data_IF_673869704895
#
_entry.id   IF_673869704895
#
_cell.length_a   1.000
_cell.length_b   1.000
_cell.length_c   1.000
_cell.angle_alpha   90.00
_cell.angle_beta   90.00
_cell.angle_gamma   90.00
#
_symmetry.space_group_name_H-M   'P 1'
#
loop_
_entity.id
_entity.type
_entity.pdbx_description
1 polymer ?
#
# COMPACT_ATOMS: atom_id res chain seq x y z
N UNK A 1 3.02 14.21 -10.86
CA UNK A 1 3.04 13.35 -10.27
C UNK A 1 3.88 12.75 -8.82
N UNK A 2 3.76 13.13 -7.52
CA UNK A 2 5.24 12.51 -6.96
C UNK A 2 4.99 11.30 -6.80
N UNK A 3 6.23 10.26 -6.31
CA UNK A 3 6.21 8.89 -6.88
C UNK A 3 5.24 8.58 -5.31
N UNK A 4 5.28 9.33 -4.17
CA UNK A 4 4.22 9.53 -3.00
C UNK A 4 2.96 9.78 -3.75
N UNK A 5 2.54 10.26 -4.43
CA UNK A 5 0.87 10.50 -5.12
C UNK A 5 0.94 9.19 -5.64
N UNK A 6 1.54 8.98 -6.61
CA UNK A 6 1.84 7.46 -6.97
C UNK A 6 1.10 6.62 -6.59
N UNK A 7 1.93 5.98 -5.56
CA UNK A 7 2.14 4.85 -4.46
C UNK A 7 0.70 4.92 -3.60
N UNK A 8 0.03 6.14 -3.49
CA UNK A 8 -0.57 6.10 -2.50
C UNK A 8 -2.21 6.12 -3.12
N UNK A 9 -1.92 6.97 -4.64
CA UNK A 9 -3.23 6.59 -5.43
C UNK A 9 -3.51 4.91 -5.83
N UNK A 10 -2.11 4.63 -6.34
CA UNK A 10 -2.16 3.29 -7.06
C UNK A 10 -2.49 2.34 -6.19
N UNK A 11 -2.12 2.10 -5.27
CA UNK A 11 -2.59 1.07 -3.70
C UNK A 11 -3.60 1.29 -3.18
N UNK A 12 -4.15 2.39 -3.29
CA UNK A 12 -5.68 2.46 -2.83
C UNK A 12 -6.52 2.37 -4.24
N UNK A 13 -6.28 2.07 -4.97
CA UNK A 13 -7.53 1.79 -6.53
C UNK A 13 -7.12 0.33 -6.47
N UNK A 14 -5.85 -0.78 -6.14
CA UNK A 14 -5.60 -1.71 -6.01
C UNK A 14 -6.39 -3.03 -4.86
N UNK A 15 -6.46 -2.00 -3.70
CA UNK A 15 -7.45 -2.71 -2.85
C UNK A 15 -8.62 -2.42 -2.81
N UNK A 16 -9.09 -1.57 -3.79
CA UNK A 16 -10.53 -1.48 -3.53
C UNK A 16 -10.52 -2.26 -4.66
N UNK A 17 -10.27 -2.48 -5.53
CA UNK A 17 -10.35 -3.63 -6.32
C UNK A 17 -10.38 -5.05 -5.69
N UNK A 18 -9.56 -5.53 -5.37
CA UNK A 18 -9.56 -6.79 -4.59
C UNK A 18 -10.64 -6.96 -2.99
N UNK A 19 -11.69 -5.72 -3.25
CA UNK A 19 -12.80 -6.12 -2.56
C UNK A 19 -12.62 -5.45 -0.84
N UNK A 20 -11.16 -4.68 -0.67
CA UNK A 20 -11.14 -4.00 0.86
C UNK A 20 -12.37 -2.49 0.78
N UNK A 21 -12.93 -2.15 2.08
CA UNK A 21 -13.34 -1.19 2.31
C UNK A 21 -12.50 0.33 1.91
N UNK A 22 -13.32 0.91 1.68
CA UNK A 22 -11.98 2.25 1.63
C UNK A 22 -11.10 2.95 2.30
N UNK A 23 -12.05 3.06 3.64
CA UNK A 23 -10.75 2.98 4.97
C UNK A 23 -10.01 2.12 5.37
N UNK A 24 -10.36 0.91 5.25
CA UNK A 24 -8.86 0.21 4.94
C UNK A 24 -7.90 0.21 3.80
N UNK A 25 -8.55 0.52 2.56
CA UNK A 25 -7.48 0.90 1.14
C UNK A 25 -6.65 2.19 1.72
N UNK A 26 -7.16 2.75 2.29
CA UNK A 26 -7.02 4.73 2.62
C UNK A 26 -5.80 4.05 3.40
N UNK A 27 -5.90 3.32 4.88
CA UNK A 27 -4.93 3.02 5.76
C UNK A 27 -3.69 2.20 5.16
N UNK A 28 -4.19 1.21 4.50
CA UNK A 28 -2.86 0.53 3.83
C UNK A 28 -1.82 1.35 2.49
N UNK A 29 -2.79 2.24 2.29
CA UNK A 29 -2.02 3.04 1.02
C UNK A 29 -1.10 4.16 2.02
N UNK A 30 -1.40 4.92 3.03
CA UNK A 30 -0.67 5.59 4.24
C UNK A 30 1.03 4.57 4.58
N UNK A 31 0.11 3.14 4.92
CA UNK A 31 1.27 2.47 4.95
C UNK A 31 2.43 2.25 4.26
N UNK A 32 1.92 2.17 2.76
CA UNK A 32 2.26 1.60 1.80
C UNK A 32 3.46 2.94 1.32
N UNK A 33 3.28 4.16 1.19
CA UNK A 33 3.93 5.35 1.62
C UNK A 33 5.07 5.51 2.41
N UNK A 34 4.82 5.04 3.65
CA UNK A 34 5.91 5.18 4.98
C UNK A 34 6.60 4.29 4.74
N UNK A 35 6.48 2.97 4.16
CA UNK A 35 7.28 2.09 3.71
C UNK A 35 8.49 2.55 2.51
N UNK A 36 7.93 3.11 1.08
CA UNK A 36 8.34 3.92 0.51
C UNK A 36 9.93 4.85 1.22
N UNK A 37 9.27 5.87 1.67
CA UNK A 37 10.08 6.83 2.81
C UNK A 37 10.86 5.95 3.11
N UNK A 38 10.75 4.94 3.70
CA UNK A 38 11.94 4.52 4.73
C UNK A 38 12.81 3.14 4.08
N UNK A 39 12.28 2.81 2.76
CA UNK A 39 12.85 2.21 1.92
C UNK A 39 13.94 2.61 0.94
N UNK A 40 15.73 2.89 1.16
CA UNK A 40 16.33 3.27 0.83
C UNK A 40 17.20 2.29 -0.81
N UNK A 41 16.67 1.29 -0.73
CA UNK A 41 16.41 0.14 -2.59
C UNK A 41 15.14 -0.83 -2.27
N UNK A 42 14.55 -0.69 -3.47
CA UNK A 42 13.53 -1.74 -3.51
C UNK A 42 14.10 -2.95 -3.06
N UNK A 43 13.20 -4.31 -3.13
CA UNK A 43 13.63 -5.87 -2.66
C UNK A 43 14.29 -6.15 -3.75
N UNK A 44 13.73 -5.87 -4.65
CA UNK A 44 14.34 -6.06 -6.53
C UNK A 44 14.36 -5.49 -7.35
N UNK A 45 14.90 -4.82 -7.88
CA UNK A 45 15.28 -3.53 -9.00
C UNK A 45 13.86 -3.37 -9.78
N UNK A 46 13.37 -2.41 -9.26
CA UNK A 46 11.75 -2.05 -10.32
C UNK A 46 10.85 -2.43 -9.84
N UNK A 47 10.78 -3.39 -8.49
CA UNK A 47 9.87 -3.63 -7.57
C UNK A 47 9.39 -2.55 -6.73
N UNK A 48 9.39 -1.63 -6.15
CA UNK A 48 9.35 -0.92 -5.16
C UNK A 48 7.76 -1.04 -4.96
N UNK A 49 6.61 -0.90 -6.18
CA UNK A 49 5.35 -0.52 -5.97
C UNK A 49 4.78 -2.43 -5.30
N UNK A 50 5.32 -3.51 -5.67
CA UNK A 50 5.03 -4.73 -5.48
C UNK A 50 5.40 -4.78 -3.88
N UNK A 51 6.23 -4.27 -3.80
CA UNK A 51 6.60 -4.38 -2.10
C UNK A 51 5.91 -3.15 -1.10
N UNK A 52 5.31 -2.26 -1.75
CA UNK A 52 4.14 -1.36 -1.21
C UNK A 52 3.00 -1.86 -0.90
N UNK A 53 2.74 -2.35 -2.19
CA UNK A 53 1.56 -3.32 -2.26
C UNK A 53 0.87 -4.54 -1.46
N UNK A 54 2.24 -4.88 -1.54
CA UNK A 54 2.07 -6.13 0.28
C UNK A 54 2.22 -5.68 0.68
N UNK A 55 2.64 -4.69 1.75
CA UNK A 55 2.50 -4.09 2.63
C UNK A 55 1.28 -3.94 3.19
N UNK A 56 0.68 -3.18 1.86
CA UNK A 56 -0.82 -2.51 2.21
C UNK A 56 -1.48 -3.17 2.75
N UNK A 57 -1.84 -4.60 1.52
CA UNK A 57 -2.51 -5.76 2.12
C UNK A 57 -2.42 -6.08 3.28
N UNK A 58 -1.14 -6.51 4.07
CA UNK A 58 -1.10 -6.96 5.22
C UNK A 58 -1.90 -6.19 6.19
N UNK A 59 -1.98 -5.05 5.81
CA UNK A 59 -2.14 -3.93 7.03
C UNK A 59 -3.69 -3.71 6.61
N UNK A 60 -4.12 -3.48 5.49
CA UNK A 60 -5.96 -4.08 4.80
C UNK A 60 -6.16 -5.25 5.37
N UNK A 61 -5.44 -6.29 5.63
CA UNK A 61 -6.19 -7.51 6.22
C UNK A 61 -6.26 -7.17 7.64
N UNK A 62 -5.37 -6.91 7.87
CA UNK A 62 -5.38 -6.99 9.74
C UNK A 62 -6.72 -5.84 10.08
N UNK A 63 -6.90 -4.84 9.61
CA UNK A 63 -8.27 -4.44 10.04
C UNK A 63 -9.81 -5.82 9.93
N UNK A 64 -9.23 -6.56 8.75
CA UNK A 64 -9.87 -7.34 8.87
C UNK A 64 -10.43 -8.59 9.93
N UNK A 65 -9.91 -8.69 11.21
CA UNK A 65 -9.05 -9.00 11.71
C UNK A 65 -9.54 -8.63 13.66
N UNK A 66 -10.22 -7.47 13.43
CA UNK A 66 -10.97 -7.33 14.75
C UNK A 66 -12.15 -7.21 14.24
N UNK A 67 -12.82 -8.27 14.81
CA UNK A 67 -14.24 -8.65 15.13
C UNK A 67 -14.81 -9.56 16.41
#
# INVERSE_FOLDING_TARGET
MTPIDFIHKNVTTELIKLGYDQNAAMTGADMAVEHYRRCSQASRKGRIFDDCLYIAKQWAGKQKGKK
#
